data_IF_552637528534
#
_entry.id   IF_552637528534
#
_cell.length_a   1.000
_cell.length_b   1.000
_cell.length_c   1.000
_cell.angle_alpha   90.00
_cell.angle_beta   90.00
_cell.angle_gamma   90.00
#
_symmetry.space_group_name_H-M   'P 1'
#
loop_
_entity.id
_entity.type
_entity.pdbx_description
1 polymer ?
#
# COMPACT_ATOMS: atom_id res chain seq x y z
N UNK A 1 -28.27 -3.21 10.24
CA UNK A 1 -27.60 -2.38 11.31
C UNK A 1 -26.31 -1.71 10.10
N UNK A 2 -26.20 -0.54 10.38
CA UNK A 2 -25.19 0.24 9.74
C UNK A 2 -23.44 0.04 10.70
N UNK A 3 -22.45 -1.16 9.82
CA UNK A 3 -21.35 -0.83 10.13
C UNK A 3 -20.52 -0.06 10.60
N UNK A 4 -19.74 -0.01 11.82
CA UNK A 4 -18.79 1.62 12.11
C UNK A 4 -18.27 1.93 10.91
N UNK A 5 -18.04 3.44 10.82
CA UNK A 5 -16.98 3.68 9.82
C UNK A 5 -15.62 3.77 10.09
N UNK A 6 -15.42 3.64 11.12
CA UNK A 6 -14.01 3.18 11.89
C UNK A 6 -13.81 1.89 11.42
N UNK A 7 -12.17 1.37 10.62
CA UNK A 7 -11.86 0.43 10.84
C UNK A 7 -11.13 -0.69 11.70
N UNK A 8 -10.83 0.52 12.98
CA UNK A 8 -10.81 -0.19 13.98
C UNK A 8 -11.74 -0.93 15.19
N UNK A 9 -13.03 -0.30 14.64
CA UNK A 9 -14.16 -0.63 15.50
C UNK A 9 -15.23 -1.94 14.71
N UNK A 10 -14.65 -1.65 13.44
CA UNK A 10 -14.84 -3.41 12.75
C UNK A 10 -14.17 -4.49 12.87
N UNK A 11 -12.84 -4.06 13.08
CA UNK A 11 -11.99 -5.33 13.66
C UNK A 11 -12.25 -5.72 14.98
N UNK A 12 -12.35 -4.68 15.92
CA UNK A 12 -12.80 -5.05 16.78
C UNK A 12 -14.45 -6.14 17.01
N UNK A 13 -15.19 -5.48 16.28
CA UNK A 13 -16.54 -6.17 16.25
C UNK A 13 -16.63 -7.87 15.58
N UNK A 14 -15.55 -7.85 14.62
CA UNK A 14 -15.38 -8.79 13.95
C UNK A 14 -14.58 -9.82 14.72
N UNK A 15 -13.48 -9.43 15.61
CA UNK A 15 -12.69 -10.84 16.44
C UNK A 15 -14.06 -10.84 17.42
N UNK A 16 -14.59 -10.01 18.07
CA UNK A 16 -15.57 -10.32 19.49
C UNK A 16 -16.73 -11.09 18.90
N UNK A 17 -17.40 -10.99 17.74
CA UNK A 17 -18.48 -11.97 17.20
C UNK A 17 -17.44 -13.29 16.92
N UNK A 18 -16.65 -13.46 16.10
CA UNK A 18 -15.87 -14.87 15.89
C UNK A 18 -15.44 -15.51 17.25
N UNK A 19 -14.87 -14.98 18.17
CA UNK A 19 -14.88 -15.62 19.39
C UNK A 19 -15.71 -16.00 20.05
N UNK A 20 -16.81 -15.16 19.93
CA UNK A 20 -18.51 -15.29 20.97
C UNK A 20 -18.15 -16.74 19.92
N UNK A 21 -18.77 -16.65 18.35
CA UNK A 21 -19.29 -18.10 17.88
C UNK A 21 -18.87 -19.35 17.98
N UNK A 22 -17.41 -19.21 17.84
CA UNK A 22 -16.59 -20.18 18.70
C UNK A 22 -16.72 -20.71 20.06
N UNK A 23 -16.62 -19.90 20.68
CA UNK A 23 -16.95 -20.52 22.58
C UNK A 23 -18.57 -20.68 22.60
N UNK A 24 -19.45 -20.43 22.17
CA UNK A 24 -20.57 -20.28 21.57
C UNK A 24 -20.64 -22.45 21.31
N UNK A 25 -19.97 -22.23 20.36
CA UNK A 25 -19.77 -23.46 19.30
C UNK A 25 -19.67 -24.66 20.70
N UNK A 26 -18.75 -24.41 21.04
CA UNK A 26 -17.33 -24.71 22.30
C UNK A 26 -18.49 -25.34 23.12
N UNK A 27 -19.22 -24.26 23.99
CA UNK A 27 -20.43 -24.32 24.96
C UNK A 27 -20.83 -25.25 24.53
N UNK A 28 -22.06 -25.22 23.60
CA UNK A 28 -23.03 -26.08 22.63
C UNK A 28 -22.53 -27.56 23.20
N UNK A 29 -21.43 -27.46 22.50
CA UNK A 29 -20.93 -29.09 22.28
C UNK A 29 -20.54 -29.66 23.67
N UNK A 30 -19.73 -29.13 24.67
CA UNK A 30 -19.22 -29.79 25.73
C UNK A 30 -20.94 -29.84 26.31
N UNK A 31 -21.80 -28.97 26.56
CA UNK A 31 -22.81 -29.04 27.21
C UNK A 31 -23.83 -30.40 26.45
N UNK A 32 -23.28 -30.39 25.54
CA UNK A 32 -24.56 -31.98 24.67
C UNK A 32 -23.96 -33.45 25.15
N UNK A 33 -22.52 -33.20 24.85
CA UNK A 33 -21.33 -33.91 25.41
C UNK A 33 -21.98 -35.06 26.82
N UNK A 34 -21.60 -34.04 27.53
CA UNK A 34 -21.75 -33.85 29.51
C UNK A 34 -23.69 -34.29 29.59
N UNK A 35 -24.35 -33.90 28.84
CA UNK A 35 -25.81 -34.22 28.83
C UNK A 35 -25.85 -35.70 28.66
N UNK A 36 -25.04 -36.34 27.68
CA UNK A 36 -25.66 -37.61 26.86
C UNK A 36 -24.63 -38.64 27.89
N UNK A 37 -23.71 -38.05 28.46
CA UNK A 37 -22.76 -38.84 29.37
C UNK A 37 -23.79 -39.16 30.97
N UNK A 38 -23.99 -37.93 31.04
CA UNK A 38 -25.42 -38.17 32.08
C UNK A 38 -26.11 -39.39 32.09
N UNK A 39 -26.90 -38.91 31.09
CA UNK A 39 -27.77 -39.92 30.86
C UNK A 39 -27.78 -41.33 30.70
N UNK A 40 -26.46 -41.50 29.90
CA UNK A 40 -25.67 -42.95 29.77
C UNK A 40 -25.51 -43.61 30.79
N UNK A 41 -25.23 -42.64 32.06
CA UNK A 41 -24.96 -42.94 33.39
C UNK A 41 -25.94 -43.62 34.24
N UNK A 42 -27.05 -42.39 34.00
CA UNK A 42 -28.48 -42.99 34.96
C UNK A 42 -28.90 -44.08 34.19
N UNK A 43 -29.02 -44.40 32.90
CA UNK A 43 -29.55 -45.53 32.37
C UNK A 43 -28.60 -46.60 32.70
N UNK A 44 -27.32 -46.71 32.55
CA UNK A 44 -26.91 -47.88 33.05
C UNK A 44 -26.77 -48.23 34.77
N UNK A 45 -27.29 -47.16 35.77
CA UNK A 45 -27.35 -47.74 36.75
C UNK A 45 -28.81 -47.82 37.10
N UNK A 46 -29.75 -47.49 36.35
CA UNK A 46 -31.11 -48.22 36.43
C UNK A 46 -31.32 -49.85 36.44
N UNK A 47 -30.54 -50.34 34.93
CA UNK A 47 -30.20 -51.69 34.34
C UNK A 47 -29.46 -52.44 35.56
N UNK A 48 -28.41 -51.73 36.18
CA UNK A 48 -28.01 -52.84 37.80
C UNK A 48 -28.00 -52.60 38.28
N UNK A 49 -29.50 -51.82 38.99
CA UNK A 49 -30.66 -51.91 40.27
C UNK A 49 -31.51 -52.88 40.04
N UNK A 50 -32.21 -52.67 38.87
CA UNK A 50 -32.96 -54.09 38.59
C UNK A 50 -32.38 -55.39 38.42
N UNK A 51 -30.80 -55.43 38.00
CA UNK A 51 -30.09 -56.65 38.18
C UNK A 51 -29.75 -57.09 39.77
N UNK A 52 -29.31 -56.19 40.74
CA UNK A 52 -29.26 -56.15 42.18
C UNK A 52 -30.32 -56.53 42.96
N UNK A 53 -31.60 -55.96 42.73
CA UNK A 53 -32.56 -56.43 43.04
C UNK A 53 -33.54 -58.24 42.70
N UNK A 54 -32.97 -58.06 41.77
CA UNK A 54 -33.47 -59.41 41.27
C UNK A 54 -32.59 -60.99 42.11
N UNK A 55 -31.13 -60.04 42.37
CA UNK A 55 -30.43 -61.18 43.02
C UNK A 55 -30.69 -61.43 44.57
N UNK A 56 -30.96 -60.35 44.98
CA UNK A 56 -31.66 -60.03 46.29
C UNK A 56 -32.59 -61.23 46.43
N UNK A 57 -33.87 -60.75 45.28
CA UNK A 57 -35.12 -61.74 45.42
C UNK A 57 -34.64 -63.23 45.49
N UNK A 58 -33.54 -63.52 45.09
CA UNK A 58 -32.99 -65.09 44.58
C UNK A 58 -32.97 -65.65 46.09
N UNK A 59 -32.62 -64.86 46.97
CA UNK A 59 -31.65 -65.18 48.30
C UNK A 59 -33.37 -65.34 49.26
N UNK A 60 -34.02 -65.00 49.04
CA UNK A 60 -35.38 -64.67 49.83
C UNK A 60 -36.51 -65.57 49.50
N UNK A 61 -37.30 -66.16 50.48
CA UNK A 61 -37.99 -67.47 50.04
C UNK A 61 -39.50 -67.31 50.06
N UNK A 62 -39.87 -66.00 50.32
CA UNK A 62 -41.37 -65.59 50.53
C UNK A 62 -41.50 -64.15 50.74
N UNK A 63 -42.45 -63.97 50.44
CA UNK A 63 -43.41 -62.44 50.57
C UNK A 63 -43.11 -61.64 51.88
N UNK A 64 -43.35 -61.97 53.06
CA UNK A 64 -42.97 -61.91 54.11
C UNK A 64 -41.47 -62.01 54.58
N UNK A 65 -40.51 -62.52 53.78
CA UNK A 65 -39.20 -61.71 54.10
C UNK A 65 -38.68 -60.68 53.44
N UNK A 66 -39.74 -60.41 52.32
CA UNK A 66 -38.80 -59.34 51.19
C UNK A 66 -39.23 -58.08 52.32
N UNK A 67 -41.05 -58.49 53.14
CA UNK A 67 -41.41 -57.31 53.60
C UNK A 67 -40.20 -57.29 55.10
N UNK A 68 -40.01 -57.75 55.46
CA UNK A 68 -38.68 -57.55 56.99
C UNK A 68 -37.49 -57.43 56.62
N UNK A 69 -36.75 -57.35 54.99
CA UNK A 69 -35.63 -57.37 54.90
C UNK A 69 -35.64 -55.52 54.12
N UNK A 70 -36.66 -55.19 54.27
CA UNK A 70 -37.07 -53.87 53.40
C UNK A 70 -35.73 -53.11 53.75
N UNK A 71 -34.73 -53.23 54.75
CA UNK A 71 -33.69 -52.87 54.57
C UNK A 71 -32.27 -52.63 53.65
N UNK A 72 -32.62 -54.10 53.54
CA UNK A 72 -31.50 -54.51 52.28
C UNK A 72 -31.88 -53.55 50.79
N UNK A 73 -33.15 -53.46 50.39
CA UNK A 73 -33.38 -52.96 49.80
C UNK A 73 -33.56 -51.17 49.48
N UNK A 74 -33.67 -50.61 50.77
CA UNK A 74 -32.90 -49.22 51.11
C UNK A 74 -31.61 -48.91 51.29
N UNK A 75 -30.87 -49.94 51.16
CA UNK A 75 -29.31 -49.65 51.06
C UNK A 75 -29.08 -49.14 49.67
N UNK A 76 -29.90 -50.43 48.66
CA UNK A 76 -29.66 -49.70 46.97
C UNK A 76 -30.00 -48.44 46.57
N UNK A 77 -31.28 -47.71 48.14
CA UNK A 77 -31.72 -46.31 47.37
C UNK A 77 -30.76 -45.54 48.00
N UNK A 78 -30.21 -45.92 48.68
CA UNK A 78 -29.33 -45.19 49.48
C UNK A 78 -27.74 -44.85 48.83
N UNK A 79 -27.89 -43.56 48.29
CA UNK A 79 -26.63 -42.73 47.68
C UNK A 79 -26.92 -42.50 46.23
N UNK A 80 -28.01 -43.00 45.53
CA UNK A 80 -28.83 -42.37 44.72
C UNK A 80 -29.89 -41.27 44.61
N UNK A 81 -29.34 -40.10 44.31
CA UNK A 81 -30.25 -39.51 44.43
C UNK A 81 -31.63 -39.22 43.33
N UNK A 82 -32.71 -39.12 43.96
CA UNK A 82 -34.35 -39.31 42.60
C UNK A 82 -34.19 -40.82 42.24
N UNK A 83 -33.62 -41.92 42.85
CA UNK A 83 -34.24 -43.27 42.66
C UNK A 83 -35.49 -43.65 43.02
N UNK A 84 -36.10 -44.49 42.24
CA UNK A 84 -37.20 -44.66 42.95
C UNK A 84 -37.48 -46.21 42.87
N UNK A 85 -37.50 -47.00 43.65
CA UNK A 85 -37.74 -48.44 43.96
C UNK A 85 -38.50 -49.12 45.08
N UNK A 86 -39.67 -49.76 43.83
CA UNK A 86 -40.92 -50.56 44.02
C UNK A 86 -40.79 -52.01 43.89
N UNK A 87 -40.52 -52.86 44.74
CA UNK A 87 -41.09 -54.19 44.24
C UNK A 87 -42.63 -54.53 45.25
N UNK A 88 -43.72 -55.04 43.94
CA UNK A 88 -44.75 -55.35 44.26
C UNK A 88 -45.26 -56.64 44.02
N UNK A 89 -46.41 -56.96 44.41
CA UNK A 89 -46.85 -58.44 43.82
C UNK A 89 -46.99 -58.53 42.36
N UNK A 90 -47.73 -59.57 41.44
CA UNK A 90 -48.45 -59.08 40.18
C UNK A 90 -49.89 -58.77 40.54
N UNK A 91 -50.45 -58.36 41.61
CA UNK A 91 -51.93 -58.33 41.89
C UNK A 91 -51.66 -57.08 42.43
N UNK A 92 -50.47 -56.07 42.64
CA UNK A 92 -50.04 -54.84 42.95
C UNK A 92 -49.93 -54.38 43.78
N UNK A 93 -50.18 -55.66 45.11
CA UNK A 93 -49.82 -54.98 46.51
C UNK A 93 -48.12 -54.53 46.68
N UNK A 94 -47.88 -53.59 47.67
CA UNK A 94 -46.60 -52.97 47.77
C UNK A 94 -45.74 -54.20 48.55
N UNK A 95 -44.71 -54.82 48.25
CA UNK A 95 -43.90 -54.98 49.32
C UNK A 95 -42.43 -54.33 49.64
N UNK A 96 -42.12 -53.48 48.93
CA UNK A 96 -41.22 -52.59 49.46
C UNK A 96 -41.56 -51.20 48.66
N UNK A 97 -41.43 -50.03 49.36
CA UNK A 97 -41.69 -49.15 48.72
C UNK A 97 -40.71 -47.95 49.19
N UNK A 98 -39.43 -47.58 47.96
CA UNK A 98 -38.74 -46.38 47.88
C UNK A 98 -38.74 -45.11 47.21
N UNK A 99 -39.83 -44.09 47.81
CA UNK A 99 -40.36 -43.20 46.83
C UNK A 99 -40.55 -42.48 47.87
N UNK A 100 -38.65 -41.55 48.20
CA UNK A 100 -39.28 -40.31 48.76
C UNK A 100 -40.06 -39.60 48.82
N UNK A 101 -40.16 -38.86 47.31
CA UNK A 101 -41.11 -37.56 46.46
C UNK A 101 -42.58 -37.96 46.35
N UNK A 102 -43.20 -39.49 46.95
CA UNK A 102 -44.23 -39.86 46.60
C UNK A 102 -44.76 -39.82 45.41
N UNK A 103 -43.98 -39.91 44.59
CA UNK A 103 -44.24 -39.63 42.77
C UNK A 103 -45.23 -40.90 42.34
N UNK A 104 -46.08 -40.57 41.35
CA UNK A 104 -46.88 -41.29 41.03
C UNK A 104 -46.15 -42.51 40.35
N UNK A 105 -46.13 -44.09 40.40
CA UNK A 105 -45.47 -44.68 39.70
C UNK A 105 -46.50 -45.43 38.32
N UNK A 106 -45.72 -44.58 37.21
CA UNK A 106 -46.66 -45.10 36.06
C UNK A 106 -46.98 -46.71 35.36
N UNK A 107 -47.53 -47.11 34.57
CA UNK A 107 -48.01 -47.97 34.20
C UNK A 107 -47.16 -48.43 32.99
N UNK A 108 -46.02 -49.36 33.31
CA UNK A 108 -45.14 -49.52 32.48
C UNK A 108 -44.90 -51.24 31.74
N UNK A 109 -44.69 -51.39 30.78
CA UNK A 109 -44.50 -52.49 30.16
C UNK A 109 -43.35 -53.51 30.99
N UNK A 110 -44.11 -54.56 31.48
CA UNK A 110 -42.97 -55.55 32.67
C UNK A 110 -42.45 -56.74 31.88
N UNK A 111 -40.58 -56.35 32.15
CA UNK A 111 -39.64 -57.09 31.08
C UNK A 111 -40.09 -59.23 32.19
N UNK A 112 -40.69 -60.00 31.26
CA UNK A 112 -40.70 -61.83 31.71
C UNK A 112 -38.77 -61.98 32.55
N UNK A 113 -39.20 -62.57 33.31
CA UNK A 113 -37.87 -63.03 34.00
C UNK A 113 -36.88 -63.62 33.14
N UNK A 114 -36.73 -64.40 32.56
CA UNK A 114 -36.28 -64.70 31.38
C UNK A 114 -35.50 -63.84 30.69
N UNK A 115 -35.86 -62.39 30.61
CA UNK A 115 -35.57 -61.09 29.56
C UNK A 115 -34.12 -60.26 30.30
N UNK A 116 -33.07 -60.53 30.38
CA UNK A 116 -32.00 -59.54 30.90
C UNK A 116 -32.45 -58.18 30.60
N UNK A 117 -32.65 -57.27 31.54
CA UNK A 117 -32.45 -55.89 31.56
C UNK A 117 -31.72 -55.00 30.55
N UNK A 118 -31.73 -54.09 30.05
CA UNK A 118 -30.62 -53.82 28.73
C UNK A 118 -31.08 -51.71 29.01
N UNK A 119 -30.66 -51.49 28.10
CA UNK A 119 -30.83 -50.05 27.94
C UNK A 119 -31.92 -49.62 27.06
N UNK A 120 -32.38 -50.41 25.80
CA UNK A 120 -32.55 -50.00 24.78
C UNK A 120 -34.52 -50.92 25.26
N UNK A 121 -34.46 -51.31 26.89
CA UNK A 121 -35.96 -51.51 26.86
C UNK A 121 -36.44 -50.77 28.28
N UNK A 122 -35.63 -49.65 28.33
CA UNK A 122 -35.99 -48.73 29.69
C UNK A 122 -36.95 -47.78 28.87
N UNK A 123 -38.31 -47.24 29.21
CA UNK A 123 -39.27 -46.76 29.11
C UNK A 123 -39.52 -45.37 29.93
N UNK A 124 -39.74 -44.19 29.09
CA UNK A 124 -39.75 -42.80 29.71
C UNK A 124 -40.79 -42.69 30.66
N UNK A 125 -41.12 -41.71 31.21
CA UNK A 125 -42.29 -41.48 32.33
C UNK A 125 -41.81 -39.86 33.09
N UNK A 126 -42.24 -39.26 33.19
CA UNK A 126 -42.77 -37.83 33.45
C UNK A 126 -43.04 -37.87 35.44
N UNK A 127 -42.23 -37.79 36.10
CA UNK A 127 -42.22 -37.13 36.95
C UNK A 127 -42.75 -35.97 37.76
N UNK A 128 -43.04 -35.75 38.84
CA UNK A 128 -43.74 -34.56 39.30
C UNK A 128 -42.60 -33.21 39.02
N UNK A 129 -41.61 -33.58 39.20
CA UNK A 129 -40.12 -31.84 38.57
C UNK A 129 -40.48 -32.07 36.89
N UNK A 130 -41.39 -32.85 36.31
CA UNK A 130 -41.23 -32.53 34.67
C UNK A 130 -40.25 -32.39 33.97
N UNK A 131 -39.37 -33.19 34.49
CA UNK A 131 -38.19 -33.64 33.24
C UNK A 131 -38.34 -35.13 33.15
N UNK A 132 -38.26 -35.34 31.72
CA UNK A 132 -38.35 -36.59 31.29
C UNK A 132 -37.42 -37.50 31.69
N UNK A 133 -38.02 -38.39 32.54
CA UNK A 133 -37.00 -39.47 32.99
C UNK A 133 -37.00 -40.76 32.95
N UNK A 134 -36.13 -41.80 33.45
CA UNK A 134 -36.24 -43.44 32.83
C UNK A 134 -36.77 -44.11 33.57
N UNK A 135 -37.64 -45.44 33.40
CA UNK A 135 -38.04 -45.78 34.19
C UNK A 135 -38.05 -47.45 33.47
N UNK A 136 -37.97 -48.79 34.38
CA UNK A 136 -38.17 -50.13 34.02
C UNK A 136 -38.49 -50.76 34.87
N UNK A 137 -39.59 -51.47 34.34
CA UNK A 137 -40.34 -52.95 35.15
C UNK A 137 -40.13 -54.34 35.03
N UNK A 138 -39.67 -55.13 35.62
CA UNK A 138 -38.94 -56.43 35.57
C UNK A 138 -39.91 -57.27 36.28
N UNK A 139 -40.24 -58.64 36.13
CA UNK A 139 -40.19 -60.12 36.76
C UNK A 139 -39.15 -60.21 37.96
N UNK A 140 -38.79 -60.21 39.15
CA UNK A 140 -37.98 -61.46 39.60
C UNK A 140 -38.83 -62.12 40.19
N UNK A 141 -37.93 -63.11 40.62
CA UNK A 141 -38.30 -64.43 41.15
C UNK A 141 -37.73 -64.63 42.67
N UNK A 142 -38.73 -65.51 43.43
CA UNK A 142 -38.33 -65.34 44.97
C UNK A 142 -37.86 -66.71 44.98
N UNK A 143 -36.74 -66.84 45.47
CA UNK A 143 -36.05 -67.50 45.72
C UNK A 143 -36.50 -69.53 44.60
N UNK A 144 -36.34 -70.13 44.69
CA UNK A 144 -36.49 -71.25 43.55
C UNK A 144 -38.40 -72.06 44.03
N UNK A 145 -38.55 -70.73 44.61
CA UNK A 145 -40.33 -71.09 44.90
C UNK A 145 -41.16 -71.15 43.59
N UNK A 146 -41.04 -71.05 42.81
CA UNK A 146 -42.13 -70.81 41.50
C UNK A 146 -42.49 -68.98 41.05
N UNK A 147 -42.27 -68.15 42.35
CA UNK A 147 -43.29 -67.16 42.44
C UNK A 147 -42.27 -65.97 42.00
N UNK A 148 -43.53 -65.39 41.37
CA UNK A 148 -42.66 -63.74 40.87
C UNK A 148 -43.10 -62.71 41.23
N UNK A 149 -42.72 -61.55 41.69
CA UNK A 149 -42.88 -60.25 41.96
C UNK A 149 -42.44 -59.12 40.88
N UNK A 150 -42.79 -58.00 40.71
CA UNK A 150 -42.85 -57.29 40.01
C UNK A 150 -42.02 -56.08 40.93
N UNK A 151 -40.73 -55.91 39.82
CA UNK A 151 -39.39 -54.79 40.34
C UNK A 151 -39.66 -53.65 39.49
N UNK A 152 -40.13 -52.35 40.16
CA UNK A 152 -40.09 -51.18 39.42
C UNK A 152 -39.18 -50.47 40.18
N UNK A 153 -37.99 -50.01 39.28
CA UNK A 153 -36.96 -49.02 38.98
C UNK A 153 -37.85 -47.85 38.12
N UNK A 154 -37.48 -46.81 38.86
CA UNK A 154 -37.38 -45.32 38.54
C UNK A 154 -36.33 -44.17 38.59
N UNK A 155 -36.04 -43.36 37.85
CA UNK A 155 -35.09 -42.06 38.00
C UNK A 155 -35.59 -41.10 37.85
N UNK A 156 -35.91 -39.97 38.58
CA UNK A 156 -35.90 -38.73 38.32
C UNK A 156 -34.90 -37.99 38.06
N UNK A 157 -34.89 -37.49 36.62
CA UNK A 157 -34.15 -36.93 35.80
C UNK A 157 -34.32 -34.96 36.65
N UNK A 158 -34.67 -34.79 37.83
CA UNK A 158 -34.76 -33.38 38.25
C UNK A 158 -33.89 -33.13 38.62
N UNK A 159 -32.68 -33.31 38.98
CA UNK A 159 -31.52 -33.18 39.72
C UNK A 159 -30.30 -32.94 38.80
N UNK A 160 -30.35 -33.60 37.33
CA UNK A 160 -29.27 -33.62 35.88
C UNK A 160 -30.20 -32.47 35.52
N UNK A 161 -31.40 -32.01 35.00
CA UNK A 161 -31.94 -30.89 34.58
C UNK A 161 -31.15 -29.82 35.58
N UNK A 162 -31.16 -29.85 37.06
CA UNK A 162 -30.76 -28.38 37.78
C UNK A 162 -28.92 -28.72 37.64
N UNK A 163 -28.29 -29.46 37.88
CA UNK A 163 -27.17 -29.52 37.46
C UNK A 163 -26.76 -28.63 35.65
N UNK A 164 -27.59 -29.31 34.69
CA UNK A 164 -27.55 -28.93 33.41
C UNK A 164 -27.70 -27.41 33.38
N UNK A 165 -28.47 -26.70 34.36
CA UNK A 165 -29.09 -25.53 33.70
C UNK A 165 -28.21 -24.72 34.72
N UNK A 166 -27.49 -25.02 35.73
CA UNK A 166 -26.34 -24.35 36.49
C UNK A 166 -24.62 -24.37 35.74
N UNK A 167 -24.43 -25.32 35.04
CA UNK A 167 -23.86 -25.74 34.19
C UNK A 167 -23.65 -24.76 33.08
N UNK A 168 -24.74 -24.38 32.47
CA UNK A 168 -25.45 -23.76 31.37
C UNK A 168 -24.92 -22.26 31.36
N UNK A 169 -25.31 -21.92 32.75
CA UNK A 169 -25.25 -20.32 33.13
C UNK A 169 -23.69 -20.24 33.39
N UNK A 170 -23.08 -20.80 34.15
CA UNK A 170 -21.85 -21.06 34.14
C UNK A 170 -21.30 -20.55 32.64
N UNK A 171 -21.27 -21.90 31.82
CA UNK A 171 -20.45 -21.70 30.33
C UNK A 171 -20.77 -20.53 29.36
N UNK A 172 -22.38 -19.65 30.07
CA UNK A 172 -22.66 -18.32 28.80
C UNK A 172 -21.98 -17.78 30.14
N UNK A 173 -21.97 -17.36 31.13
CA UNK A 173 -21.07 -16.09 31.52
C UNK A 173 -19.57 -16.13 31.39
N UNK A 174 -18.95 -17.64 31.24
CA UNK A 174 -17.26 -17.72 30.75
C UNK A 174 -17.36 -17.17 28.96
N UNK A 175 -18.46 -17.45 28.67
CA UNK A 175 -18.45 -17.74 26.84
C UNK A 175 -18.42 -15.56 26.99
N UNK A 176 -19.21 -14.96 27.62
CA UNK A 176 -19.54 -13.42 27.43
C UNK A 176 -18.58 -13.21 27.87
N UNK A 177 -17.47 -13.81 29.08
CA UNK A 177 -16.37 -12.42 29.71
C UNK A 177 -15.37 -12.83 28.75
N UNK A 178 -15.26 -14.32 27.95
CA UNK A 178 -14.16 -14.25 27.09
C UNK A 178 -14.13 -13.55 25.60
N UNK A 179 -15.46 -13.09 24.98
CA UNK A 179 -16.00 -12.45 23.77
C UNK A 179 -15.63 -11.19 24.40
N UNK A 180 -15.58 -10.59 25.48
CA UNK A 180 -15.63 -9.15 26.14
C UNK A 180 -13.68 -8.94 26.18
N UNK A 181 -13.09 -10.14 26.97
CA UNK A 181 -11.76 -9.93 26.63
C UNK A 181 -11.47 -10.14 25.26
N UNK A 182 -11.79 -10.38 24.41
CA UNK A 182 -11.29 -10.45 23.10
C UNK A 182 -11.51 -9.21 22.54
N UNK A 183 -12.88 -8.60 22.64
CA UNK A 183 -13.16 -7.60 22.13
C UNK A 183 -12.03 -6.62 22.23
N UNK A 184 -12.30 -6.57 23.80
CA UNK A 184 -10.84 -5.60 24.47
C UNK A 184 -9.43 -5.79 23.71
N UNK A 185 -9.05 -6.74 23.62
CA UNK A 185 -7.85 -7.20 22.99
C UNK A 185 -7.30 -6.67 21.55
N UNK A 186 -8.64 -6.71 21.06
CA UNK A 186 -8.84 -6.77 19.65
C UNK A 186 -9.16 -5.54 19.45
N UNK A 187 -9.28 -4.18 20.06
CA UNK A 187 -9.20 -2.85 20.34
C UNK A 187 -8.12 -2.56 20.55
N UNK A 188 -7.15 -2.76 21.63
CA UNK A 188 -6.09 -2.52 21.69
C UNK A 188 -4.97 -2.98 20.87
N UNK A 189 -5.15 -3.97 20.06
CA UNK A 189 -4.36 -3.97 18.61
C UNK A 189 -4.07 -3.46 17.37
N UNK A 190 -5.85 -3.01 17.43
CA UNK A 190 -5.97 -2.65 16.08
C UNK A 190 -5.71 -1.14 16.17
N UNK A 191 -5.94 -0.44 17.57
CA UNK A 191 -5.34 0.58 18.15
C UNK A 191 -4.17 1.27 17.95
N UNK A 192 -3.65 -0.07 18.28
CA UNK A 192 -1.59 0.09 18.07
C UNK A 192 -1.20 0.54 16.51
N UNK A 193 -1.75 -1.02 16.03
CA UNK A 193 -1.26 -1.03 14.72
C UNK A 193 -1.79 0.08 13.30
N UNK A 194 -2.95 0.33 13.92
CA UNK A 194 -2.92 1.47 13.12
C UNK A 194 -2.33 2.96 13.28
N UNK A 195 -2.04 2.97 14.61
CA UNK A 195 -1.30 4.49 14.72
C UNK A 195 0.06 4.75 14.26
N UNK A 196 0.74 4.03 13.60
CA UNK A 196 1.81 4.73 12.81
C UNK A 196 1.43 4.81 11.56
N UNK A 197 -0.29 4.02 10.71
CA UNK A 197 -0.22 5.33 9.56
C UNK A 197 -1.37 6.05 9.99
N UNK A 198 -1.64 6.77 11.14
CA UNK A 198 -2.81 7.97 11.23
C UNK A 198 -1.89 8.84 11.00
N UNK A 199 -0.28 8.92 11.76
CA UNK A 199 1.08 9.63 12.47
C UNK A 199 1.04 9.74 10.22
N UNK A 200 1.27 8.62 9.85
CA UNK A 200 2.38 9.15 8.46
C UNK A 200 1.19 10.12 7.56
N UNK A 201 -0.30 9.85 7.69
CA UNK A 201 -1.54 10.29 6.79
C UNK A 201 -1.21 11.98 7.46
N UNK A 202 -0.93 12.32 9.01
CA UNK A 202 -0.92 13.62 9.56
C UNK A 202 0.42 14.23 9.07
N UNK A 203 1.58 13.93 8.72
CA UNK A 203 3.00 13.84 8.53
C UNK A 203 2.90 14.29 7.19
N UNK A 204 1.87 13.33 5.92
CA UNK A 204 1.77 13.55 4.99
C UNK A 204 0.53 15.04 4.52
N UNK A 205 -0.49 14.90 5.16
CA UNK A 205 -1.10 16.46 5.33
C UNK A 205 -0.60 17.23 5.70
N UNK A 206 0.68 17.65 6.14
CA UNK A 206 1.06 18.53 6.61
C UNK A 206 2.23 18.87 5.81
N UNK A 207 2.82 18.23 4.74
CA UNK A 207 3.65 18.82 3.49
C UNK A 207 3.09 20.06 2.86
N UNK A 208 3.63 20.91 2.74
CA UNK A 208 2.96 22.32 2.13
C UNK A 208 4.23 22.32 1.03
N UNK A 209 3.84 23.75 -0.11
CA UNK A 209 5.50 24.27 -0.93
C UNK A 209 6.53 24.75 0.33
N UNK A 210 6.22 25.13 1.16
CA UNK A 210 7.13 25.66 2.61
C UNK A 210 7.65 24.91 2.62
N UNK A 211 7.31 23.13 2.97
CA UNK A 211 7.75 22.52 3.86
C UNK A 211 7.81 20.81 3.29
N UNK A 212 8.44 21.20 1.77
CA UNK A 212 8.58 19.92 1.04
C UNK A 212 9.96 19.09 1.26
N UNK A 213 10.59 19.70 2.21
CA UNK A 213 11.65 18.77 3.06
C UNK A 213 11.87 18.03 4.10
N UNK A 214 10.02 17.72 4.28
CA UNK A 214 9.79 16.89 5.74
C UNK A 214 9.73 15.80 4.97
N UNK A 215 10.02 14.69 5.93
CA UNK A 215 9.99 13.35 5.59
C UNK A 215 9.38 12.14 6.59
N UNK A 216 8.67 11.36 5.81
CA UNK A 216 8.05 10.54 6.85
C UNK A 216 8.87 9.66 7.65
N UNK A 217 8.65 9.74 8.88
CA UNK A 217 9.31 8.84 9.57
C UNK A 217 8.92 7.09 9.42
N UNK A 218 9.49 6.40 9.07
CA UNK A 218 8.84 4.99 9.07
C UNK A 218 9.52 4.45 10.18
N UNK A 219 10.61 4.74 11.02
CA UNK A 219 11.50 3.73 11.71
C UNK A 219 11.11 2.90 12.20
N UNK A 220 9.36 3.43 13.17
CA UNK A 220 9.13 2.47 14.47
C UNK A 220 7.82 1.65 13.48
N UNK A 221 7.48 1.65 12.07
CA UNK A 221 6.13 1.36 11.70
C UNK A 221 6.91 0.08 11.40
N UNK A 222 5.77 -1.17 11.33
CA UNK A 222 5.44 -2.54 10.35
C UNK A 222 6.29 -2.70 8.54
N UNK A 223 7.20 -3.27 8.44
CA UNK A 223 7.53 -3.68 7.26
C UNK A 223 6.93 -3.09 6.15
N UNK A 224 5.43 -3.25 5.95
CA UNK A 224 4.62 -2.72 5.07
C UNK A 224 4.32 -1.28 5.02
N UNK A 225 4.51 -0.61 5.87
CA UNK A 225 4.70 0.33 5.98
C UNK A 225 5.93 1.32 5.36
N UNK A 226 7.14 0.54 5.92
CA UNK A 226 7.95 1.31 5.62
C UNK A 226 8.70 1.80 4.38
N UNK A 227 8.11 0.37 3.45
CA UNK A 227 8.12 0.97 1.92
C UNK A 227 7.27 1.49 1.40
N UNK A 228 5.86 1.92 2.12
CA UNK A 228 5.01 2.66 1.40
C UNK A 228 5.42 3.95 1.94
N UNK A 229 6.64 4.45 3.06
CA UNK A 229 7.06 5.45 3.70
C UNK A 229 8.21 5.77 2.48
N UNK A 230 8.99 4.64 2.25
CA UNK A 230 9.90 4.68 1.08
C UNK A 230 9.56 5.69 -0.32
N UNK A 231 8.08 5.01 -0.44
CA UNK A 231 7.96 5.51 -1.93
C UNK A 231 7.25 6.85 -2.12
N UNK A 232 6.82 7.04 -1.03
CA UNK A 232 6.18 8.53 -0.71
C UNK A 232 7.28 9.50 0.00
N UNK A 233 8.34 9.05 0.45
CA UNK A 233 9.58 9.83 0.68
C UNK A 233 10.28 10.27 -0.96
N UNK A 234 10.65 9.07 -1.66
CA UNK A 234 10.67 9.41 -2.89
C UNK A 234 10.28 9.96 -3.91
N UNK A 235 8.60 10.06 -4.14
CA UNK A 235 7.98 11.18 -4.60
C UNK A 235 8.16 12.56 -4.04
N UNK A 236 8.01 12.89 -2.57
CA UNK A 236 8.18 13.84 -1.97
C UNK A 236 9.94 14.58 -2.59
N UNK A 237 10.69 13.65 -2.12
CA UNK A 237 12.20 14.22 -3.35
C UNK A 237 12.25 14.69 -4.53
N UNK A 238 11.24 14.04 -5.45
CA UNK A 238 11.62 14.34 -6.57
C UNK A 238 10.61 15.56 -6.89
N UNK A 239 9.71 15.93 -6.30
CA UNK A 239 8.64 17.11 -5.67
C UNK A 239 9.60 18.30 -5.46
N UNK A 240 10.44 17.83 -4.18
CA UNK A 240 11.21 19.27 -3.51
C UNK A 240 12.02 19.45 -5.02
N UNK A 241 13.09 18.93 -5.56
CA UNK A 241 13.84 18.93 -6.60
C UNK A 241 13.43 20.04 -7.61
N UNK A 242 11.76 19.42 -8.30
CA UNK A 242 11.11 20.11 -9.12
C UNK A 242 10.89 21.22 -9.07
N UNK A 243 10.21 21.77 -7.39
CA UNK A 243 10.07 22.90 -7.44
C UNK A 243 11.06 24.06 -6.83
N UNK A 244 12.22 23.42 -6.49
CA UNK A 244 13.56 24.00 -6.46
C UNK A 244 14.35 24.59 -7.51
N UNK A 245 14.09 23.80 -8.83
CA UNK A 245 14.20 23.84 -9.90
C UNK A 245 13.66 25.35 -10.38
N UNK A 246 12.32 25.30 -10.37
CA UNK A 246 11.08 26.45 -10.84
C UNK A 246 11.68 27.59 -10.32
N UNK A 247 11.58 27.84 -8.83
CA UNK A 247 12.09 28.79 -8.00
C UNK A 247 13.32 29.48 -8.72
N UNK A 248 14.35 28.60 -8.75
CA UNK A 248 15.98 29.08 -9.23
C UNK A 248 15.73 29.67 -10.92
N UNK A 249 15.03 29.20 -11.38
CA UNK A 249 14.40 29.12 -12.49
C UNK A 249 13.93 30.76 -12.78
N UNK A 250 12.62 31.04 -11.60
CA UNK A 250 11.78 32.22 -11.62
C UNK A 250 12.78 33.44 -11.24
N UNK A 251 13.64 32.90 -10.17
CA UNK A 251 14.47 33.68 -9.77
C UNK A 251 15.81 34.82 -10.43
N UNK A 252 16.27 33.90 -11.69
CA UNK A 252 17.46 33.98 -12.65
C UNK A 252 16.58 34.70 -13.61
N UNK A 253 15.12 34.10 -13.96
CA UNK A 253 14.15 35.09 -15.21
C UNK A 253 14.50 36.13 -14.47
N UNK A 254 13.32 36.51 -13.45
CA UNK A 254 13.67 37.93 -12.85
C UNK A 254 14.91 39.15 -13.24
N UNK A 255 15.95 38.33 -12.58
CA UNK A 255 17.23 39.17 -12.30
C UNK A 255 17.79 39.65 -14.03
N UNK A 256 17.27 38.54 -14.96
CA UNK A 256 17.76 38.66 -16.36
C UNK A 256 16.76 39.95 -17.27
N UNK A 257 15.73 40.22 -16.62
CA UNK A 257 14.75 41.23 -17.00
C UNK A 257 14.67 42.22 -16.46
N UNK A 258 15.15 41.88 -14.93
CA UNK A 258 15.35 43.72 -14.47
C UNK A 258 16.72 44.49 -14.97
N UNK A 259 17.70 44.55 -15.64
CA UNK A 259 19.21 44.34 -16.29
C UNK A 259 18.51 45.16 -17.35
N UNK A 260 17.91 44.74 -18.72
CA UNK A 260 17.35 45.74 -20.16
C UNK A 260 16.46 46.29 -19.58
N UNK A 261 15.24 46.12 -18.74
CA UNK A 261 14.28 47.28 -18.46
C UNK A 261 14.92 48.31 -17.77
N UNK A 262 16.34 48.16 -16.36
CA UNK A 262 16.00 48.96 -15.60
C UNK A 262 16.84 50.02 -16.51
N UNK A 263 18.00 49.90 -18.30
CA UNK A 263 18.53 50.27 -19.39
C UNK A 263 17.56 51.22 -19.72
N UNK A 264 16.49 50.38 -20.12
CA UNK A 264 15.55 51.18 -20.74
C UNK A 264 14.76 52.49 -20.36
N UNK A 265 14.10 51.98 -19.23
CA UNK A 265 13.76 53.19 -18.34
C UNK A 265 14.70 54.29 -17.84
N UNK A 266 16.33 53.66 -17.51
CA UNK A 266 17.12 54.89 -16.95
C UNK A 266 18.22 55.82 -18.64
N UNK A 267 18.06 55.31 -19.18
CA UNK A 267 18.33 55.96 -20.95
C UNK A 267 17.01 56.63 -20.84
N UNK A 268 15.97 56.43 -20.69
CA UNK A 268 14.75 57.03 -21.24
C UNK A 268 14.77 58.35 -20.65
N UNK A 269 14.73 58.19 -18.73
CA UNK A 269 14.68 59.52 -18.20
C UNK A 269 16.02 60.28 -18.13
N UNK A 270 17.00 59.68 -18.43
CA UNK A 270 18.34 60.49 -19.09
C UNK A 270 17.87 61.51 -20.09
N UNK A 271 17.13 61.09 -21.47
CA UNK A 271 17.10 61.45 -22.46
C UNK A 271 16.00 62.98 -22.07
N UNK A 272 14.47 62.01 -21.58
CA UNK A 272 13.47 63.39 -21.03
C UNK A 272 14.03 64.29 -20.38
N UNK A 273 15.38 64.39 -19.04
CA UNK A 273 15.57 65.26 -17.93
C UNK A 273 15.75 66.43 -19.07
N UNK A 274 16.20 66.71 -20.25
CA UNK A 274 16.79 67.41 -20.70
C UNK A 274 16.04 68.11 -22.14
N UNK A 275 15.78 68.76 -22.95
CA UNK A 275 15.81 69.05 -24.46
C UNK A 275 17.05 68.15 -25.12
N UNK A 276 16.74 67.39 -26.36
CA UNK A 276 17.76 66.60 -26.76
C UNK A 276 17.76 67.47 -28.53
N UNK A 277 18.65 67.20 -29.34
CA UNK A 277 18.22 67.01 -30.53
C UNK A 277 17.53 65.96 -31.18
N UNK A 278 17.01 66.25 -32.32
CA UNK A 278 16.66 64.99 -32.65
C UNK A 278 17.22 64.06 -33.27
N UNK A 279 18.45 64.12 -33.69
CA UNK A 279 19.37 62.91 -33.72
C UNK A 279 19.52 62.22 -32.47
N UNK A 280 19.42 63.11 -31.20
CA UNK A 280 19.57 61.93 -29.89
C UNK A 280 18.65 61.45 -29.59
N UNK A 281 17.40 61.58 -30.33
CA UNK A 281 16.26 61.17 -29.82
C UNK A 281 15.99 59.64 -30.99
N UNK A 282 16.35 60.05 -32.05
CA UNK A 282 16.22 58.46 -33.11
C UNK A 282 17.73 57.28 -32.39
N UNK A 283 18.81 58.32 -32.07
CA UNK A 283 19.81 56.95 -32.11
C UNK A 283 19.50 56.23 -29.94
N UNK A 284 18.26 57.07 -29.30
CA UNK A 284 17.76 56.73 -28.11
C UNK A 284 16.72 54.97 -28.78
N UNK A 285 15.77 55.94 -29.65
CA UNK A 285 14.92 54.72 -30.24
C UNK A 285 15.66 53.68 -30.71
N UNK A 286 16.48 53.41 -31.43
CA UNK A 286 17.22 52.71 -32.37
C UNK A 286 17.76 52.00 -31.27
N UNK A 287 18.48 52.27 -30.22
CA UNK A 287 19.04 51.58 -28.90
C UNK A 287 18.04 50.96 -27.92
N UNK A 288 16.72 51.62 -27.94
CA UNK A 288 15.68 50.77 -27.28
C UNK A 288 15.04 49.74 -28.40
N UNK A 289 15.27 49.54 -29.32
CA UNK A 289 14.60 48.91 -30.59
C UNK A 289 15.13 47.50 -30.39
N UNK A 290 16.83 47.83 -30.32
CA UNK A 290 17.45 46.50 -30.34
C UNK A 290 17.27 45.73 -29.07
N UNK A 291 16.47 46.80 -27.95
CA UNK A 291 16.85 45.98 -26.68
C UNK A 291 15.59 45.08 -26.32
N UNK A 292 14.70 46.21 -27.05
CA UNK A 292 13.35 44.77 -26.92
C UNK A 292 13.37 43.76 -28.17
N UNK A 293 13.99 44.14 -29.29
CA UNK A 293 14.38 42.71 -30.08
C UNK A 293 15.17 41.98 -28.96
N UNK A 294 15.92 42.25 -28.45
CA UNK A 294 16.55 41.08 -27.22
C UNK A 294 15.90 40.33 -26.27
N UNK A 295 15.35 41.49 -25.77
CA UNK A 295 14.13 40.58 -24.51
C UNK A 295 13.16 40.09 -25.43
N UNK A 296 12.30 40.33 -26.80
CA UNK A 296 11.89 38.99 -27.75
C UNK A 296 12.70 38.00 -27.76
N UNK A 297 13.97 37.95 -28.19
CA UNK A 297 14.81 36.57 -28.16
C UNK A 297 14.73 36.11 -27.37
N UNK A 298 15.10 36.64 -25.86
CA UNK A 298 15.31 35.89 -24.40
C UNK A 298 13.76 35.03 -24.41
N UNK A 299 12.80 36.00 -24.60
CA UNK A 299 11.04 35.31 -24.01
C UNK A 299 11.16 33.79 -25.04
N UNK A 300 11.28 34.41 -26.36
CA UNK A 300 11.03 32.93 -27.44
C UNK A 300 12.06 32.03 -26.92
N UNK A 301 13.23 32.09 -26.26
CA UNK A 301 14.18 31.10 -25.52
C UNK A 301 14.10 30.34 -25.13
N UNK A 302 13.46 31.14 -23.51
CA UNK A 302 13.09 30.54 -22.54
C UNK A 302 11.21 29.47 -22.63
N UNK A 303 10.19 30.10 -23.49
CA UNK A 303 9.13 29.32 -23.93
C UNK A 303 9.56 28.00 -24.32
N UNK A 304 10.35 28.24 -25.61
CA UNK A 304 11.36 26.93 -26.55
C UNK A 304 11.58 25.71 -25.12
N UNK A 305 12.60 26.19 -23.88
CA UNK A 305 13.26 25.58 -23.12
C UNK A 305 12.28 24.95 -22.32
N UNK A 306 11.17 25.99 -21.91
CA UNK A 306 10.03 24.55 -20.97
C UNK A 306 9.19 24.21 -21.80
N UNK A 307 9.01 24.34 -23.33
CA UNK A 307 8.24 23.38 -23.61
C UNK A 307 8.74 22.15 -23.86
N UNK A 308 10.29 22.27 -24.23
CA UNK A 308 11.59 21.12 -24.38
C UNK A 308 11.38 20.10 -23.36
N UNK A 309 11.28 21.01 -22.16
CA UNK A 309 11.61 19.85 -20.89
C UNK A 309 10.64 18.87 -20.48
N UNK A 310 9.10 19.55 -21.18
CA UNK A 310 8.00 19.27 -20.68
C UNK A 310 7.32 17.99 -22.30
N UNK A 311 8.44 17.70 -23.29
CA UNK A 311 9.02 16.94 -24.68
C UNK A 311 7.13 17.47 -25.43
N UNK A 312 7.62 18.80 -24.74
CA UNK A 312 5.92 19.36 -25.41
C UNK A 312 5.83 20.05 -26.98
N UNK A 313 7.25 19.43 -27.39
CA UNK A 313 7.92 19.90 -28.78
C UNK A 313 7.19 18.90 -29.65
N UNK A 314 6.64 19.76 -31.28
CA UNK A 314 6.44 18.77 -31.96
C UNK A 314 7.18 18.64 -33.26
N UNK A 315 8.19 17.61 -33.03
CA UNK A 315 9.34 17.77 -33.90
C UNK A 315 9.44 16.78 -35.65
N UNK A 316 9.19 17.54 -36.32
CA UNK A 316 9.58 17.46 -37.80
C UNK A 316 10.42 16.73 -38.18
N UNK A 317 10.72 15.40 -37.47
CA UNK A 317 12.04 14.14 -38.08
C UNK A 317 12.05 13.68 -39.76
N UNK A 318 13.02 13.99 -40.21
CA UNK A 318 13.54 13.43 -41.56
C UNK A 318 14.53 13.73 -41.74
N UNK A 319 14.79 12.81 -42.87
CA UNK A 319 16.29 12.44 -43.59
C UNK A 319 16.41 13.49 -44.06
N UNK A 320 18.08 13.96 -43.71
CA UNK A 320 18.58 15.82 -44.45
C UNK A 320 19.88 15.21 -44.44
N UNK A 321 19.96 16.09 -45.34
CA UNK A 321 21.74 16.55 -45.89
C UNK A 321 22.29 17.55 -44.93
N UNK A 322 22.86 16.78 -44.58
CA UNK A 322 23.40 17.56 -42.71
C UNK A 322 24.27 18.85 -43.52
N UNK A 323 25.46 18.11 -44.91
CA UNK A 323 26.33 19.44 -45.11
C UNK A 323 25.45 20.53 -46.11
N UNK A 324 24.16 20.32 -46.81
CA UNK A 324 23.68 21.48 -46.96
C UNK A 324 23.15 22.62 -46.14
N UNK A 325 22.70 21.63 -45.06
CA UNK A 325 21.82 22.55 -44.01
C UNK A 325 23.11 23.34 -43.16
N UNK A 326 24.52 22.66 -42.90
CA UNK A 326 24.97 23.63 -42.54
C UNK A 326 25.82 24.85 -43.39
N UNK A 327 25.91 24.61 -44.67
CA UNK A 327 25.94 25.52 -45.38
C UNK A 327 25.68 26.55 -45.26
N UNK A 328 23.92 26.54 -45.54
CA UNK A 328 23.13 27.31 -45.40
C UNK A 328 22.93 28.30 -44.04
N UNK A 329 23.50 27.63 -43.12
CA UNK A 329 24.04 28.50 -41.94
C UNK A 329 25.30 29.51 -41.98
N UNK A 330 25.93 28.53 -42.55
CA UNK A 330 27.13 28.86 -42.71
C UNK A 330 27.33 30.42 -43.93
N UNK A 331 26.30 30.09 -44.71
CA UNK A 331 26.16 31.60 -45.89
C UNK A 331 25.42 32.80 -45.38
N UNK A 332 24.54 32.38 -43.99
CA UNK A 332 23.81 33.54 -42.79
C UNK A 332 24.75 34.07 -42.38
N UNK A 333 25.82 33.52 -41.85
CA UNK A 333 27.00 34.13 -41.02
C UNK A 333 28.39 34.64 -41.69
N UNK A 334 28.39 34.29 -43.29
CA UNK A 334 29.36 34.99 -43.81
C UNK A 334 29.60 36.32 -43.73
N UNK A 335 28.45 37.52 -43.71
CA UNK A 335 28.51 38.55 -43.41
C UNK A 335 28.69 39.15 -41.74
N UNK A 336 28.63 38.55 -40.74
CA UNK A 336 29.16 38.66 -39.64
C UNK A 336 30.61 38.40 -39.45
N UNK A 337 30.65 36.91 -39.87
CA UNK A 337 32.35 36.39 -39.93
C UNK A 337 33.30 37.47 -40.76
N UNK A 338 33.07 38.29 -41.78
CA UNK A 338 33.49 39.00 -42.51
C UNK A 338 34.41 40.66 -41.63
N UNK A 339 33.10 41.13 -40.87
CA UNK A 339 33.28 41.71 -40.35
C UNK A 339 33.66 41.58 -39.39
N UNK A 340 34.36 40.36 -38.65
CA UNK A 340 35.21 40.23 -37.31
C UNK A 340 36.46 39.51 -37.57
N UNK A 341 36.84 39.57 -39.46
CA UNK A 341 38.16 39.20 -39.65
C UNK A 341 38.28 37.36 -39.69
N UNK A 342 37.35 36.83 -39.46
CA UNK A 342 37.17 35.45 -39.70
C UNK A 342 36.60 34.82 -40.52
N UNK A 343 36.99 33.53 -40.80
CA UNK A 343 36.42 32.23 -41.91
C UNK A 343 35.95 31.66 -41.22
N UNK A 344 34.34 31.40 -42.09
CA UNK A 344 33.54 29.75 -41.71
C UNK A 344 34.17 28.67 -42.94
N UNK A 345 34.45 27.67 -42.16
CA UNK A 345 34.39 26.98 -43.22
C UNK A 345 33.66 25.42 -42.84
N UNK A 346 32.81 24.50 -43.93
CA UNK A 346 32.43 23.42 -43.20
C UNK A 346 33.00 22.38 -44.13
N UNK A 347 33.13 21.49 -43.41
CA UNK A 347 33.12 20.05 -44.42
C UNK A 347 32.81 18.74 -44.05
N UNK A 348 33.26 17.77 -44.59
CA UNK A 348 32.03 16.96 -44.65
C UNK A 348 30.93 16.38 -45.28
N UNK A 349 30.34 15.16 -45.38
CA UNK A 349 28.91 15.16 -45.21
C UNK A 349 28.47 13.70 -44.82
N UNK A 350 27.07 13.97 -44.25
CA UNK A 350 26.52 12.63 -43.72
C UNK A 350 24.97 13.01 -44.24
N UNK A 351 24.15 12.14 -44.17
CA UNK A 351 22.63 12.13 -43.97
C UNK A 351 22.00 11.72 -42.19
N UNK A 352 21.84 13.11 -41.81
CA UNK A 352 20.75 12.80 -40.75
C UNK A 352 19.37 12.80 -40.33
N UNK A 353 18.97 12.34 -39.18
CA UNK A 353 17.76 12.26 -39.01
C UNK A 353 17.41 13.27 -37.95
N UNK A 354 16.74 14.31 -38.56
CA UNK A 354 16.59 15.46 -37.17
C UNK A 354 15.38 16.35 -37.62
N UNK A 355 14.91 17.24 -36.92
CA UNK A 355 14.17 18.23 -37.81
C UNK A 355 15.24 19.36 -37.72
N UNK A 356 14.89 20.21 -39.06
CA UNK A 356 15.67 20.92 -40.00
C UNK A 356 15.36 22.10 -38.84
N UNK A 357 14.32 22.75 -38.90
CA UNK A 357 14.28 23.71 -37.64
C UNK A 357 15.10 24.05 -36.63
N UNK A 358 15.20 22.86 -35.82
CA UNK A 358 15.65 22.68 -34.45
C UNK A 358 17.73 22.22 -34.85
N UNK A 359 17.52 21.78 -35.83
CA UNK A 359 19.15 21.74 -36.40
C UNK A 359 19.40 23.12 -36.97
N UNK A 360 18.85 23.50 -37.88
CA UNK A 360 19.74 25.12 -37.95
C UNK A 360 19.72 25.93 -36.78
N UNK A 361 18.79 25.69 -35.74
CA UNK A 361 19.18 26.53 -34.54
C UNK A 361 19.65 26.22 -33.86
N UNK A 362 20.06 24.58 -33.33
CA UNK A 362 21.43 24.29 -32.51
C UNK A 362 22.46 25.10 -33.53
N UNK A 363 23.27 24.55 -34.45
CA UNK A 363 24.13 25.10 -35.37
C UNK A 363 24.49 26.72 -35.35
N UNK A 364 23.21 27.12 -35.40
CA UNK A 364 22.87 28.79 -35.10
C UNK A 364 23.80 29.40 -34.14
N UNK A 365 22.98 28.61 -32.69
CA UNK A 365 23.79 28.92 -31.27
C UNK A 365 25.39 28.28 -31.19
N UNK A 366 25.82 27.49 -32.01
CA UNK A 366 27.10 26.95 -31.62
C UNK A 366 28.42 28.30 -32.26
N UNK A 367 28.06 28.94 -34.01
CA UNK A 367 28.62 29.33 -34.61
C UNK A 367 28.47 30.92 -34.44
N UNK A 368 27.26 31.48 -33.89
CA UNK A 368 27.63 32.79 -33.15
C UNK A 368 28.17 33.25 -31.57
N UNK A 369 28.53 31.70 -30.65
CA UNK A 369 28.88 31.44 -30.02
C UNK A 369 30.79 31.23 -30.67
N UNK A 370 30.81 30.37 -31.68
CA UNK A 370 32.59 30.37 -31.74
C UNK A 370 32.73 31.51 -32.48
N UNK A 371 31.91 32.28 -32.81
CA UNK A 371 32.22 33.46 -33.98
C UNK A 371 32.50 34.70 -32.67
N UNK A 372 32.00 34.73 -32.02
CA UNK A 372 32.15 35.87 -30.44
C UNK A 372 33.62 35.26 -29.97
N UNK A 373 33.87 34.05 -30.18
CA UNK A 373 35.23 34.15 -29.16
C UNK A 373 36.32 33.64 -29.86
N UNK A 374 35.89 33.47 -31.15
CA UNK A 374 37.44 33.16 -32.03
C UNK A 374 38.11 34.64 -32.60
N UNK A 375 39.41 34.87 -32.65
CA UNK A 375 40.88 36.06 -32.69
C UNK A 375 40.09 36.40 -34.18
N UNK A 376 40.27 37.32 -34.39
CA UNK A 376 40.76 37.92 -35.95
C UNK A 376 41.61 37.27 -36.61
N UNK A 377 41.80 36.99 -38.07
CA UNK A 377 42.33 36.17 -38.88
C UNK A 377 42.25 34.84 -38.71
N UNK A 378 41.53 34.22 -37.60
CA UNK A 378 41.56 32.88 -37.46
C UNK A 378 39.88 32.44 -38.26
N UNK A 379 39.95 30.52 -38.43
CA UNK A 379 39.00 30.18 -38.88
C UNK A 379 37.92 29.30 -38.09
N UNK A 380 36.80 29.38 -38.02
CA UNK A 380 35.76 28.22 -37.27
C UNK A 380 35.67 27.34 -38.14
N UNK A 381 35.63 26.33 -38.10
CA UNK A 381 35.45 25.15 -38.35
C UNK A 381 34.44 24.02 -38.12
N UNK A 382 33.49 23.52 -39.26
CA UNK A 382 32.46 23.06 -38.85
C UNK A 382 32.62 21.84 -39.60
N UNK A 383 32.44 20.92 -38.90
CA UNK A 383 33.28 19.15 -39.60
C UNK A 383 31.57 18.67 -39.41
N UNK A 384 30.90 17.54 -40.11
CA UNK A 384 30.21 16.42 -40.28
C UNK A 384 30.80 15.44 -40.31
N UNK A 385 30.93 14.53 -39.99
CA UNK A 385 31.14 13.21 -39.97
C UNK A 385 30.47 12.07 -39.59
N UNK A 386 30.68 10.71 -39.92
CA UNK A 386 30.04 9.17 -39.16
C UNK A 386 31.02 9.35 -38.29
N UNK A 387 30.91 8.61 -37.16
CA UNK A 387 31.78 8.27 -35.89
C UNK A 387 32.15 7.26 -36.61
N UNK A 388 33.30 6.60 -37.15
CA UNK A 388 34.14 5.79 -36.75
C UNK A 388 33.75 4.21 -36.42
N UNK A 389 33.12 2.98 -36.30
CA UNK A 389 33.43 1.93 -35.54
C UNK A 389 32.55 1.08 -35.38
N UNK A 390 30.87 1.21 -35.97
CA UNK A 390 30.03 0.36 -36.49
C UNK A 390 29.07 0.96 -37.64
N UNK A 391 28.82 -0.39 -38.22
CA UNK A 391 27.91 0.10 -39.45
C UNK A 391 26.59 0.59 -38.79
N UNK A 392 26.34 1.56 -38.91
CA UNK A 392 24.98 2.40 -38.10
C UNK A 392 25.06 3.36 -37.32
N UNK A 393 26.75 3.99 -37.26
CA UNK A 393 27.29 4.85 -36.29
C UNK A 393 26.90 5.84 -35.91
N UNK A 394 27.16 6.46 -34.84
CA UNK A 394 25.94 7.83 -34.76
C UNK A 394 27.18 9.03 -35.85
N UNK A 395 26.18 9.67 -36.05
CA UNK A 395 26.58 11.48 -36.74
C UNK A 395 27.15 12.32 -35.90
N UNK A 396 27.98 12.62 -36.27
CA UNK A 396 28.79 14.31 -35.09
C UNK A 396 29.21 15.04 -36.02
N UNK A 397 28.12 16.22 -35.97
CA UNK A 397 28.64 17.77 -36.32
C UNK A 397 29.42 18.50 -34.98
N UNK A 398 30.49 18.68 -35.34
CA UNK A 398 31.71 19.76 -34.74
C UNK A 398 31.46 20.93 -35.20
N UNK A 399 31.76 21.91 -34.23
CA UNK A 399 31.88 23.69 -34.26
C UNK A 399 33.03 23.50 -33.50
N UNK A 400 34.41 24.00 -33.89
CA UNK A 400 35.85 24.18 -33.45
C UNK A 400 36.10 25.85 -33.57
N UNK A 401 36.32 26.12 -32.62
CA UNK A 401 37.14 27.82 -32.88
C UNK A 401 38.29 27.89 -31.90
N UNK A 402 39.21 28.88 -32.63
CA UNK A 402 40.36 29.02 -31.82
C UNK A 402 39.88 30.07 -30.49
N UNK A 403 40.33 29.88 -29.60
CA UNK A 403 40.41 30.94 -28.59
C UNK A 403 40.85 30.49 -27.12
N UNK A 404 40.76 31.57 -26.29
CA UNK A 404 41.00 31.15 -24.70
C UNK A 404 40.90 29.64 -24.70
N UNK A 405 41.35 28.91 -23.73
CA UNK A 405 40.83 28.00 -23.09
C UNK A 405 39.62 28.12 -22.14
N UNK A 406 38.85 26.96 -22.31
CA UNK A 406 37.51 26.85 -20.93
C UNK A 406 38.27 26.12 -20.03
N UNK A 407 37.97 26.91 -19.11
CA UNK A 407 38.92 26.03 -17.53
C UNK A 407 38.16 24.93 -17.23
N UNK A 408 38.59 23.37 -16.60
CA UNK A 408 38.19 21.99 -16.82
C UNK A 408 36.91 22.49 -15.29
N UNK A 409 36.93 23.23 -14.37
CA UNK A 409 36.04 23.66 -13.76
C UNK A 409 34.73 23.99 -14.21
N UNK A 410 34.71 24.92 -15.12
CA UNK A 410 33.66 25.31 -16.21
C UNK A 410 33.02 24.49 -17.09
N UNK A 411 33.57 24.09 -17.52
CA UNK A 411 33.25 22.68 -18.50
C UNK A 411 31.84 22.08 -19.05
N UNK A 412 31.79 21.61 -16.76
CA UNK A 412 30.63 20.60 -16.61
C UNK A 412 29.21 21.42 -16.85
N UNK A 413 29.62 23.18 -16.55
CA UNK A 413 28.21 24.00 -16.25
C UNK A 413 27.74 24.33 -17.47
N UNK A 414 28.66 24.36 -18.47
CA UNK A 414 28.28 25.71 -19.71
C UNK A 414 27.00 25.52 -20.18
N UNK A 415 26.39 24.40 -20.56
CA UNK A 415 25.16 23.78 -21.18
C UNK A 415 23.76 24.40 -19.74
N UNK A 416 24.15 25.07 -18.76
CA UNK A 416 23.44 25.20 -17.71
C UNK A 416 22.73 26.69 -17.86
N UNK A 417 21.32 26.80 -17.72
CA UNK A 417 20.74 27.83 -18.03
C UNK A 417 21.44 29.37 -17.18
N UNK A 418 21.28 30.14 -18.28
CA UNK A 418 21.99 31.54 -17.94
C UNK A 418 23.41 31.41 -17.54
N UNK A 419 24.37 30.40 -17.31
CA UNK A 419 25.37 30.11 -16.64
C UNK A 419 26.54 30.62 -17.72
N UNK A 420 27.43 31.66 -17.38
CA UNK A 420 28.06 32.70 -17.94
C UNK A 420 29.91 32.19 -17.28
N UNK A 421 31.04 31.98 -17.87
CA UNK A 421 31.80 31.61 -17.35
C UNK A 421 32.68 32.84 -16.53
N UNK A 422 32.45 34.53 -17.45
CA UNK A 422 33.00 35.50 -16.40
C UNK A 422 31.96 36.44 -16.36
N UNK A 423 31.51 36.85 -15.46
CA UNK A 423 30.25 37.82 -14.89
C UNK A 423 30.96 39.52 -15.34
N UNK A 424 32.68 39.17 -15.24
CA UNK A 424 32.71 40.43 -15.38
C UNK A 424 33.56 41.28 -16.56
N UNK A 425 33.12 40.41 -17.71
CA UNK A 425 32.73 41.30 -18.98
C UNK A 425 31.28 41.74 -19.07
N UNK A 426 31.33 42.89 -18.83
CA UNK A 426 29.99 43.89 -18.36
C UNK A 426 29.68 44.04 -20.19
N UNK A 427 30.59 44.42 -21.34
CA UNK A 427 30.55 44.91 -22.47
C UNK A 427 29.99 43.87 -23.37
N UNK A 428 29.48 42.57 -23.45
CA UNK A 428 29.07 41.84 -24.00
C UNK A 428 27.44 41.78 -24.19
N UNK A 429 27.29 42.61 -24.23
CA UNK A 429 25.53 43.13 -23.78
C UNK A 429 24.21 41.98 -24.59
N UNK A 430 25.39 40.95 -25.86
CA UNK A 430 24.57 40.19 -26.59
C UNK A 430 24.32 38.69 -26.00
N UNK A 431 24.80 38.41 -24.90
CA UNK A 431 24.39 37.02 -24.45
C UNK A 431 23.99 36.93 -23.55
N UNK A 432 23.16 36.06 -23.70
CA UNK A 432 21.73 35.83 -22.50
C UNK A 432 22.22 34.44 -21.60
N UNK A 433 23.15 34.00 -22.32
CA UNK A 433 23.67 32.50 -21.33
C UNK A 433 22.45 30.91 -21.61
N UNK A 434 21.72 31.54 -22.81
CA UNK A 434 20.45 30.24 -23.29
C UNK A 434 21.06 29.85 -24.66
N UNK A 435 21.98 29.82 -25.05
CA UNK A 435 22.45 29.73 -26.31
C UNK A 435 22.56 27.83 -26.41
N UNK A 436 23.49 27.47 -25.45
CA UNK A 436 24.43 26.18 -24.95
C UNK A 436 23.06 25.37 -24.06
N UNK A 437 22.15 25.98 -23.79
CA UNK A 437 21.28 24.86 -23.19
C UNK A 437 20.04 24.62 -23.89
N UNK A 438 19.94 25.78 -25.33
CA UNK A 438 19.29 25.41 -26.26
C UNK A 438 19.54 23.83 -27.05
N UNK A 439 20.94 24.42 -27.37
CA UNK A 439 21.60 23.33 -27.75
C UNK A 439 21.27 21.68 -27.24
N UNK A 440 21.54 21.82 -26.25
CA UNK A 440 21.36 20.71 -24.97
C UNK A 440 19.98 20.26 -25.42
N UNK A 441 19.01 21.00 -24.93
CA UNK A 441 17.77 20.91 -25.35
C UNK A 441 16.97 20.28 -26.67
N UNK A 442 18.23 20.93 -27.48
CA UNK A 442 17.56 20.32 -28.63
C UNK A 442 18.12 18.89 -28.97
N UNK A 443 19.33 19.01 -28.60
CA UNK A 443 20.01 17.46 -28.88
C UNK A 443 19.21 16.32 -28.07
N UNK A 444 18.92 16.43 -26.55
CA UNK A 444 17.74 15.62 -25.85
C UNK A 444 16.75 15.36 -26.66
N UNK A 445 15.79 16.26 -26.98
CA UNK A 445 15.08 16.30 -27.78
C UNK A 445 15.20 14.75 -29.20
N UNK A 446 16.08 15.10 -30.06
CA UNK A 446 16.67 14.20 -30.88
C UNK A 446 16.84 12.57 -30.41
N UNK A 447 16.92 12.78 -29.13
CA UNK A 447 17.77 11.13 -28.51
C UNK A 447 19.26 11.10 -28.37
N UNK A 448 19.62 12.40 -28.79
CA UNK A 448 21.45 12.56 -29.24
C UNK A 448 21.85 13.33 -27.77
N UNK A 449 22.98 13.83 -28.00
CA UNK A 449 24.31 14.60 -26.84
C UNK A 449 25.26 15.51 -27.77
N UNK A 450 25.36 16.72 -26.77
CA UNK A 450 26.27 17.29 -26.67
C UNK A 450 27.64 17.26 -26.03
N UNK A 451 28.30 17.76 -26.52
CA UNK A 451 29.66 17.31 -25.60
C UNK A 451 30.87 18.84 -25.83
N UNK A 452 31.85 18.76 -25.04
CA UNK A 452 32.32 20.24 -25.22
C UNK A 452 33.62 19.57 -24.96
N UNK A 453 34.83 19.83 -25.89
CA UNK A 453 36.34 20.25 -25.38
C UNK A 453 37.29 21.26 -25.43
N UNK A 454 37.97 21.63 -24.90
CA UNK A 454 38.51 23.01 -24.90
C UNK A 454 40.22 23.00 -24.61
N UNK A 455 41.07 22.65 -25.44
CA UNK A 455 42.35 22.46 -24.99
C UNK A 455 43.21 23.07 -26.03
N UNK A 456 44.38 23.59 -25.87
CA UNK A 456 45.64 23.83 -26.82
C UNK A 456 45.08 25.14 -27.81
N UNK A 457 44.37 25.90 -26.94
CA UNK A 457 43.66 27.27 -27.65
C UNK A 457 42.95 26.81 -28.35
N UNK A 458 42.13 25.83 -28.47
CA UNK A 458 40.68 25.46 -29.06
C UNK A 458 39.85 25.10 -28.34
N UNK A 459 38.59 25.61 -28.85
CA UNK A 459 37.26 24.99 -28.26
C UNK A 459 36.63 24.35 -29.24
N UNK A 460 35.73 23.56 -29.08
CA UNK A 460 35.34 22.72 -29.87
C UNK A 460 33.80 21.70 -29.32
N UNK A 461 33.04 22.46 -29.87
CA UNK A 461 31.33 21.54 -29.14
C UNK A 461 31.28 20.66 -30.44
N UNK A 462 30.70 19.33 -30.11
CA UNK A 462 30.35 18.02 -31.02
C UNK A 462 28.87 17.87 -30.51
N UNK A 463 27.93 17.69 -31.64
CA UNK A 463 26.26 17.27 -31.71
C UNK A 463 26.88 15.97 -32.31
N UNK A 464 26.44 14.83 -31.38
CA UNK A 464 25.91 13.41 -31.64
C UNK A 464 24.80 13.34 -31.90
N UNK A 465 24.37 12.82 -33.32
CA UNK A 465 22.84 12.47 -33.17
C UNK A 465 22.59 10.35 -33.62
N UNK A 466 21.80 10.25 -32.79
CA UNK A 466 21.60 8.82 -33.32
C UNK A 466 21.69 8.33 -34.52
N UNK A 467 22.30 7.41 -35.14
CA UNK A 467 22.33 6.32 -36.22
C UNK A 467 20.83 6.17 -37.14
N UNK A 468 19.79 5.85 -36.29
CA UNK A 468 19.02 5.19 -36.02
C UNK A 468 17.63 6.56 -35.09
N UNK A 469 16.98 6.85 -35.95
CA UNK A 469 15.73 8.09 -35.32
C UNK A 469 14.86 7.56 -34.39
N UNK A 470 15.05 6.47 -33.68
CA UNK A 470 14.38 5.99 -32.93
C UNK A 470 14.89 6.95 -31.31
N UNK A 471 14.13 7.69 -30.85
CA UNK A 471 14.41 8.42 -29.27
C UNK A 471 14.69 7.32 -28.62
N UNK A 472 16.10 7.00 -28.36
CA UNK A 472 16.37 6.22 -26.98
C UNK A 472 15.79 6.77 -25.47
N UNK A 473 15.16 5.62 -25.09
CA UNK A 473 14.66 5.98 -23.57
C UNK A 473 15.49 6.53 -22.62
N UNK A 474 15.54 7.74 -21.94
CA UNK A 474 16.40 7.90 -20.68
C UNK A 474 16.72 6.70 -20.02
N UNK A 475 18.33 6.57 -19.91
CA UNK A 475 18.60 6.17 -18.85
C UNK A 475 18.44 7.13 -17.81
N UNK A 476 16.95 6.56 -16.53
CA UNK A 476 17.65 7.13 -15.13
C UNK A 476 19.06 7.09 -14.75
N UNK A 477 19.89 7.92 -14.57
CA UNK A 477 20.96 8.13 -13.78
C UNK A 477 20.48 8.79 -12.49
#
# INVERSE_FOLDING_TARGET
>A
MRLPSSLTARLTLAYGLATAAILAGVAAYLSGALSAQLQGRDESELVGEVLLVRHLLREVRNEDEVRADTHRFADIAMGHEGLILVVRTPQGEPLVTLNPRNEAIPALHVLPVATQPQKSLLQTWQPKSGAESSAIAALGQLGDTGRSVEIVVLRDAGYRVALMREYRHRLLAATLCGAAVAAALGFVLARRGLRPLRRMAADAAAVTTSRLATRLDAGSAPAELRELAGELNGMLARLQDSFSRLSAFSADLAHDFRTPISNLVGQTEVTLAQSRSVAEYEALLESNLEEYERLSRMIENMLFLARADHAQVAMGVRALDARAELDKVAEYFEAVAADRDVRVSVAGAASIHADQTLLRRAVTNLLDNALRHAPAGSTVRVDVARRAGEEGGDICIRVANAGPAIAPEVLPHIFGRFYRADPSRRNSAASTGLGLAIVDSIMRLHGGRVSVSSSDGETMFALLFPAHGEPRPHATA
#
